data_IF_898849151057
#
_entry.id   IF_898849151057
#
_cell.length_a   1.000
_cell.length_b   1.000
_cell.length_c   1.000
_cell.angle_alpha   90.00
_cell.angle_beta   90.00
_cell.angle_gamma   90.00
#
_symmetry.space_group_name_H-M   'P 1'
#
loop_
_entity.id
_entity.type
_entity.pdbx_description
1 polymer ?
#
# COMPACT_ATOMS: atom_id res chain seq x y z
N UNK A 1 7.62 3.55 -13.41
CA UNK A 1 7.54 4.26 -14.71
C UNK A 1 8.44 5.35 -14.40
N UNK A 2 9.27 5.86 -15.76
CA UNK A 2 10.57 6.66 -15.22
C UNK A 2 10.18 8.02 -14.56
N UNK A 3 9.95 8.36 -13.64
CA UNK A 3 9.98 9.89 -12.82
C UNK A 3 10.97 10.74 -13.23
N UNK A 4 10.65 12.14 -13.32
CA UNK A 4 11.58 13.29 -13.53
C UNK A 4 11.26 13.81 -11.79
N UNK A 5 11.45 15.02 -11.84
CA UNK A 5 11.61 16.37 -10.67
C UNK A 5 10.05 17.24 -10.87
N UNK A 6 9.95 16.96 -12.48
CA UNK A 6 8.48 17.53 -12.88
C UNK A 6 7.49 16.96 -12.08
N UNK A 7 7.43 15.62 -12.45
CA UNK A 7 6.71 14.54 -12.17
C UNK A 7 5.40 15.02 -11.02
N UNK A 8 6.47 15.21 -9.82
CA UNK A 8 5.27 15.23 -8.43
C UNK A 8 4.03 16.17 -8.43
N UNK A 9 4.68 17.07 -9.27
CA UNK A 9 3.86 18.28 -9.26
C UNK A 9 2.67 17.92 -10.40
N UNK A 10 3.09 17.38 -11.55
CA UNK A 10 1.78 16.67 -12.60
C UNK A 10 1.03 15.76 -11.99
N UNK A 11 1.76 14.73 -11.03
CA UNK A 11 0.58 13.77 -10.53
C UNK A 11 0.09 14.49 -9.58
N UNK A 12 0.19 15.61 -8.55
CA UNK A 12 -0.49 16.08 -7.29
C UNK A 12 -1.43 16.42 -7.78
N UNK A 13 -1.85 17.66 -9.19
CA UNK A 13 -2.42 17.97 -9.97
C UNK A 13 -3.46 16.96 -10.35
N UNK A 14 -3.33 16.03 -11.52
CA UNK A 14 -3.80 14.78 -11.38
C UNK A 14 -4.78 14.56 -10.44
N UNK A 15 -3.89 14.03 -9.61
CA UNK A 15 -4.74 13.60 -7.90
C UNK A 15 -5.71 14.55 -7.72
N UNK A 16 -5.39 15.85 -7.75
CA UNK A 16 -6.57 16.80 -7.05
C UNK A 16 -7.97 16.55 -7.86
N UNK A 17 -7.60 16.80 -9.52
CA UNK A 17 -8.77 16.45 -10.25
C UNK A 17 -9.15 15.11 -9.98
N UNK A 18 -8.68 13.87 -10.41
CA UNK A 18 -9.11 12.73 -10.46
C UNK A 18 -10.06 12.59 -9.47
N UNK A 19 -9.37 13.09 -7.89
CA UNK A 19 -10.03 12.91 -6.75
C UNK A 19 -11.79 13.78 -6.56
N UNK A 20 -11.82 14.73 -6.61
CA UNK A 20 -12.82 15.97 -7.02
C UNK A 20 -13.89 15.22 -8.29
N UNK A 21 -13.43 13.93 -9.48
CA UNK A 21 -14.40 13.99 -10.16
C UNK A 21 -14.83 13.03 -9.75
N UNK A 22 -13.87 11.66 -9.24
CA UNK A 22 -14.64 10.52 -8.15
C UNK A 22 -15.62 10.72 -6.96
N UNK A 23 -15.18 12.00 -6.46
CA UNK A 23 -16.11 12.39 -5.36
C UNK A 23 -17.33 13.25 -5.85
N UNK A 24 -17.53 14.18 -6.37
CA UNK A 24 -18.68 14.94 -6.89
C UNK A 24 -19.15 14.24 -8.46
N UNK A 25 -18.47 13.84 -9.08
CA UNK A 25 -19.39 13.18 -10.75
C UNK A 25 -19.72 12.23 -10.72
N UNK A 26 -19.07 11.29 -9.99
CA UNK A 26 -19.39 9.67 -10.06
C UNK A 26 -20.46 9.65 -9.17
N UNK A 27 -21.79 8.96 -9.51
CA UNK A 27 -22.83 8.80 -8.59
C UNK A 27 -22.53 6.91 -8.73
N UNK A 28 -21.90 6.10 -9.55
CA UNK A 28 -22.26 4.73 -8.87
C UNK A 28 -22.17 4.15 -7.68
N UNK A 29 -23.14 3.63 -7.13
CA UNK A 29 -23.28 3.22 -5.86
C UNK A 29 -22.01 1.67 -5.87
N UNK A 30 -21.77 1.16 -6.97
CA UNK A 30 -20.30 0.22 -7.16
C UNK A 30 -19.01 1.00 -6.34
N UNK A 31 -19.03 1.94 -6.93
CA UNK A 31 -17.79 3.04 -6.65
C UNK A 31 -18.41 3.24 -5.44
N UNK A 32 -19.57 3.69 -4.44
CA UNK A 32 -19.03 3.74 -2.87
C UNK A 32 -18.15 3.33 -2.23
N UNK A 33 -17.41 4.52 -1.31
CA UNK A 33 -16.59 4.34 -0.07
C UNK A 33 -15.43 4.23 -0.45
N UNK A 34 -14.89 4.04 -2.32
CA UNK A 34 -13.68 3.92 -2.95
C UNK A 34 -13.00 5.34 -3.00
N UNK A 35 -11.45 4.89 -2.39
CA UNK A 35 -10.61 6.03 -1.86
C UNK A 35 -9.25 5.83 -3.20
N UNK A 36 -8.96 7.37 -3.44
CA UNK A 36 -7.85 7.80 -4.64
C UNK A 36 -6.52 7.76 -3.63
N UNK A 37 -6.05 6.85 -3.47
CA UNK A 37 -4.29 6.45 -2.59
C UNK A 37 -3.41 7.34 -3.59
N UNK A 38 -3.26 6.57 -4.52
CA UNK A 38 -2.01 7.45 -5.64
C UNK A 38 -2.38 7.99 -6.97
N UNK A 39 -1.89 8.57 -7.61
CA UNK A 39 -1.50 9.01 -9.09
C UNK A 39 -0.29 8.86 -9.89
N UNK A 40 0.16 8.18 -10.70
CA UNK A 40 1.24 8.27 -11.31
C UNK A 40 0.97 8.51 -12.93
N UNK A 41 1.48 9.42 -13.66
CA UNK A 41 1.36 10.29 -14.60
C UNK A 41 2.71 9.81 -15.29
N UNK A 42 2.82 9.62 -16.50
CA UNK A 42 4.32 8.68 -17.65
C UNK A 42 4.74 10.78 -17.82
N UNK A 43 5.67 10.21 -18.23
CA UNK A 43 6.35 11.78 -18.52
C UNK A 43 6.22 12.80 -19.80
N UNK A 44 5.77 12.02 -20.60
CA UNK A 44 4.97 12.68 -21.94
C UNK A 44 3.38 12.70 -21.64
N UNK A 45 2.64 12.49 -20.72
CA UNK A 45 1.40 12.52 -20.04
C UNK A 45 0.39 11.54 -20.87
N UNK A 46 1.16 10.43 -21.76
CA UNK A 46 0.62 9.56 -22.69
C UNK A 46 -0.74 8.77 -21.35
N UNK A 47 -0.35 8.31 -20.25
CA UNK A 47 -0.82 7.11 -19.49
C UNK A 47 -0.89 7.86 -17.92
N UNK A 48 -2.00 7.60 -17.33
CA UNK A 48 -1.87 7.69 -15.85
C UNK A 48 -2.75 6.56 -15.67
N UNK A 49 -1.88 5.88 -14.60
CA UNK A 49 -2.47 4.89 -13.58
C UNK A 49 -2.80 5.64 -12.59
N UNK A 50 -3.80 5.05 -11.66
CA UNK A 50 -4.54 5.70 -10.82
C UNK A 50 -4.70 4.46 -9.27
N UNK A 51 -4.55 4.54 -8.44
CA UNK A 51 -4.29 3.85 -7.54
C UNK A 51 -5.30 3.71 -6.45
N UNK A 52 -6.29 2.92 -6.06
CA UNK A 52 -7.64 2.95 -5.55
C UNK A 52 -7.69 1.61 -4.79
N UNK A 53 -8.22 2.35 -3.55
CA UNK A 53 -8.22 1.68 -1.97
C UNK A 53 -9.86 1.12 -2.08
N UNK A 54 -10.24 0.38 -1.39
CA UNK A 54 -11.63 -0.56 -0.85
C UNK A 54 -11.27 -1.26 -0.12
N UNK A 55 -12.52 -2.26 0.11
CA UNK A 55 -12.94 -3.73 0.82
C UNK A 55 -12.37 -4.24 -0.19
N UNK A 56 -12.05 -5.79 0.70
CA UNK A 56 -10.98 -6.90 -0.20
C UNK A 56 -11.94 -7.62 -0.77
N UNK A 57 -13.33 -7.75 -0.10
CA UNK A 57 -14.37 -8.74 -0.95
C UNK A 57 -14.76 -7.59 -1.93
N UNK A 58 -15.16 -6.20 -2.24
CA UNK A 58 -15.41 -5.51 -3.27
C UNK A 58 -14.30 -5.13 -4.88
N UNK A 59 -13.33 -6.03 -4.56
CA UNK A 59 -12.07 -5.71 -5.78
C UNK A 59 -12.43 -5.69 -6.89
N UNK A 60 -13.31 -6.70 -7.20
CA UNK A 60 -13.81 -7.15 -8.89
C UNK A 60 -15.20 -6.16 -8.96
N UNK A 61 -15.87 -6.34 -8.07
CA UNK A 61 -16.83 -5.58 -8.26
C UNK A 61 -16.33 -3.62 -8.75
N UNK A 62 -15.70 -3.18 -7.80
CA UNK A 62 -15.37 -2.03 -7.97
C UNK A 62 -14.17 -2.17 -9.28
N UNK A 63 -13.43 -2.93 -9.49
CA UNK A 63 -12.79 -3.01 -10.83
C UNK A 63 -13.60 -2.73 -12.21
N UNK A 64 -14.38 -3.55 -12.05
CA UNK A 64 -15.73 -3.34 -13.52
C UNK A 64 -16.16 -2.30 -13.07
N UNK A 65 -16.50 -1.93 -12.20
CA UNK A 65 -16.90 0.16 -12.39
C UNK A 65 -16.27 0.84 -12.73
N UNK A 66 -14.78 0.67 -12.20
CA UNK A 66 -14.11 1.78 -12.44
C UNK A 66 -13.70 1.53 -14.41
N UNK A 67 -13.74 0.37 -14.72
CA UNK A 67 -13.82 0.21 -16.26
C UNK A 67 -14.72 0.84 -16.69
N UNK A 68 -15.96 0.17 -16.48
CA UNK A 68 -17.12 0.96 -17.04
C UNK A 68 -17.05 2.18 -16.90
N UNK A 69 -17.06 2.94 -16.06
CA UNK A 69 -16.74 4.84 -15.66
C UNK A 69 -15.57 5.23 -16.21
N UNK A 70 -14.30 4.38 -16.98
CA UNK A 70 -13.34 5.22 -17.69
C UNK A 70 -13.83 6.16 -18.56
N UNK A 71 -14.54 5.94 -19.70
CA UNK A 71 -15.06 6.68 -20.41
C UNK A 71 -15.60 8.10 -19.78
N UNK A 72 -15.94 8.31 -18.55
CA UNK A 72 -16.66 9.31 -18.29
C UNK A 72 -15.76 10.07 -17.99
N UNK A 73 -15.10 9.40 -16.83
CA UNK A 73 -14.11 9.85 -16.20
C UNK A 73 -13.27 10.56 -16.91
N UNK A 74 -12.42 9.77 -17.80
CA UNK A 74 -11.52 10.62 -19.11
C UNK A 74 -12.10 11.93 -19.61
N UNK A 75 -13.19 11.81 -20.22
CA UNK A 75 -13.89 13.07 -20.66
C UNK A 75 -13.57 14.13 -19.42
N UNK A 76 -14.25 13.93 -18.47
CA UNK A 76 -13.96 14.59 -16.92
C UNK A 76 -12.99 15.17 -17.39
N UNK A 77 -12.04 14.61 -16.91
CA UNK A 77 -10.57 14.81 -16.77
C UNK A 77 -10.17 15.35 -17.77
N UNK A 78 -10.24 15.37 -18.99
CA UNK A 78 -9.62 16.11 -20.17
C UNK A 78 -10.28 17.48 -20.11
N UNK A 79 -11.25 18.18 -19.56
CA UNK A 79 -12.39 19.28 -19.25
C UNK A 79 -11.28 19.65 -17.86
N UNK A 80 -11.26 19.05 -17.03
CA UNK A 80 -10.27 19.73 -15.58
C UNK A 80 -9.04 20.28 -15.92
N UNK A 81 -7.89 19.57 -16.74
CA UNK A 81 -6.80 19.10 -16.40
C UNK A 81 -6.38 20.09 -17.69
N UNK A 82 -6.74 20.64 -18.59
CA UNK A 82 -6.71 21.44 -19.87
C UNK A 82 -5.46 21.14 -20.50
N UNK A 83 -4.73 19.65 -20.60
CA UNK A 83 -3.87 19.41 -21.26
C UNK A 83 -4.07 19.29 -22.74
N UNK A 84 -3.19 19.11 -23.69
CA UNK A 84 -3.37 18.96 -24.83
C UNK A 84 -4.03 17.43 -25.42
N UNK A 85 -3.05 16.57 -25.01
CA UNK A 85 -3.94 15.45 -25.17
C UNK A 85 -3.88 14.69 -23.65
N UNK A 86 -5.93 13.79 -23.43
CA UNK A 86 -5.94 13.60 -22.18
C UNK A 86 -5.54 12.07 -21.92
N UNK A 87 -4.43 11.47 -21.00
CA UNK A 87 -3.95 10.29 -20.63
C UNK A 87 -5.14 9.29 -20.96
N UNK A 88 -4.70 8.01 -21.37
CA UNK A 88 -5.23 6.66 -20.85
C UNK A 88 -4.85 6.56 -19.59
N UNK A 89 -6.39 6.35 -18.96
CA UNK A 89 -6.71 5.81 -17.49
C UNK A 89 -6.53 4.36 -17.15
N UNK A 90 -5.84 4.10 -15.87
CA UNK A 90 -5.41 2.98 -15.82
C UNK A 90 -5.53 2.69 -14.26
N UNK A 91 -6.88 2.05 -14.05
CA UNK A 91 -7.16 2.15 -12.50
C UNK A 91 -6.37 0.51 -12.13
N UNK A 92 -6.15 0.73 -10.35
CA UNK A 92 -5.62 -0.64 -10.32
C UNK A 92 -6.21 -0.31 -8.42
N UNK A 93 -6.15 -1.89 -8.44
CA UNK A 93 -6.36 -1.64 -6.80
C UNK A 93 -5.00 -1.69 -6.28
N UNK A 94 -5.20 -0.97 -5.05
CA UNK A 94 -3.64 -0.72 -3.80
C UNK A 94 -4.11 -1.90 -3.06
N UNK A 95 -3.42 -2.34 -2.59
CA UNK A 95 -3.40 -3.56 -1.75
C UNK A 95 -2.04 -3.29 -0.88
N UNK A 96 -1.87 -2.27 -1.02
CA UNK A 96 -0.87 -1.70 0.12
C UNK A 96 -0.75 -1.78 1.61
N UNK A 97 -2.59 -1.39 1.79
CA UNK A 97 -2.92 -1.19 3.16
C UNK A 97 -3.04 -2.61 3.83
N UNK A 98 -3.91 -3.86 3.00
CA UNK A 98 -4.31 -4.96 3.07
C UNK A 98 -2.49 -6.07 3.38
N UNK A 99 -1.40 -5.65 2.80
CA UNK A 99 -0.36 -6.07 3.34
C UNK A 99 0.28 -5.75 4.24
N UNK A 100 -0.04 -4.37 4.40
CA UNK A 100 0.63 -4.01 5.84
C UNK A 100 -0.05 -4.84 6.70
N UNK A 101 -1.83 -4.76 6.85
CA UNK A 101 -2.30 -5.54 7.90
C UNK A 101 -1.58 -6.88 8.29
N UNK A 102 -1.52 -8.47 6.76
CA UNK A 102 -1.35 -9.08 7.35
C UNK A 102 0.55 -9.14 7.85
N UNK A 103 1.41 -8.31 7.32
CA UNK A 103 2.41 -8.43 7.88
C UNK A 103 2.41 -7.88 9.44
N UNK A 104 1.54 -7.03 9.73
CA UNK A 104 1.62 -6.34 11.23
C UNK A 104 1.20 -8.17 11.82
N UNK A 105 -0.21 -8.51 11.65
CA UNK A 105 -0.46 -9.74 11.69
C UNK A 105 0.44 -10.79 12.42
N UNK A 106 1.36 -10.97 11.30
CA UNK A 106 2.62 -12.12 10.84
C UNK A 106 3.24 -11.45 12.41
N UNK A 107 3.69 -9.90 12.54
CA UNK A 107 4.55 -9.51 13.58
C UNK A 107 3.66 -9.60 15.08
N UNK A 108 2.77 -9.49 15.21
CA UNK A 108 2.29 -10.20 16.54
C UNK A 108 2.37 -11.57 17.40
N UNK A 109 2.88 -12.66 16.48
CA UNK A 109 3.38 -13.78 16.44
C UNK A 109 4.79 -13.85 16.66
N UNK A 110 5.47 -13.03 17.40
CA UNK A 110 6.80 -13.01 17.58
C UNK A 110 6.74 -14.20 18.30
N UNK A 111 8.04 -15.55 17.74
CA UNK A 111 8.41 -16.43 18.34
C UNK A 111 9.47 -15.88 19.82
N UNK A 112 9.17 -16.27 21.01
CA UNK A 112 9.54 -16.32 22.29
C UNK A 112 11.61 -15.76 22.34
N UNK A 113 11.92 -16.73 21.08
CA UNK A 113 13.19 -16.98 21.03
C UNK A 113 13.89 -15.14 20.22
N UNK A 114 13.08 -14.61 19.71
CA UNK A 114 13.15 -12.72 19.51
C UNK A 114 13.38 -12.47 20.85
N UNK A 115 12.98 -12.66 21.74
CA UNK A 115 12.68 -11.69 22.92
C UNK A 115 14.01 -12.06 23.98
N UNK A 116 14.89 -13.03 23.18
CA UNK A 116 15.72 -13.12 24.61
C UNK A 116 16.95 -12.31 24.24
N UNK A 117 17.67 -11.63 25.38
CA UNK A 117 18.60 -10.83 25.73
C UNK A 117 19.72 -11.02 25.16
N UNK A 118 20.65 -10.30 23.98
CA UNK A 118 21.64 -10.87 23.67
C UNK A 118 22.84 -10.55 23.93
N UNK A 119 23.84 -11.00 24.06
CA UNK A 119 25.43 -10.46 24.74
C UNK A 119 25.87 -10.03 23.35
N UNK A 120 27.26 -9.21 23.88
CA UNK A 120 27.48 -8.37 22.51
C UNK A 120 28.33 -9.44 21.95
N UNK A 121 28.23 -10.44 21.49
CA UNK A 121 28.51 -10.97 20.13
C UNK A 121 27.41 -11.67 19.82
N UNK A 122 26.32 -11.69 19.99
CA UNK A 122 25.18 -12.48 19.52
C UNK A 122 24.05 -13.52 20.03
N UNK A 123 24.51 -14.21 20.99
CA UNK A 123 24.20 -14.83 21.85
C UNK A 123 23.45 -14.86 22.89
N UNK A 124 21.83 -15.78 22.73
CA UNK A 124 21.32 -15.92 23.95
C UNK A 124 21.62 -16.04 24.78
N UNK A 125 21.18 -14.51 26.14
CA UNK A 125 21.48 -15.08 27.56
C UNK A 125 20.46 -15.24 28.45
N UNK A 126 21.32 -17.05 28.62
CA UNK A 126 20.17 -17.42 29.32
C UNK A 126 20.18 -17.51 30.86
N UNK A 127 19.57 -16.73 31.79
CA UNK A 127 18.95 -16.45 33.40
C UNK A 127 18.99 -17.94 33.28
N UNK A 128 19.72 -18.26 34.40
CA UNK A 128 19.37 -19.39 35.44
C UNK A 128 20.44 -20.21 35.56
N UNK A 129 20.98 -19.40 36.97
CA UNK A 129 21.64 -20.81 38.23
C UNK A 129 20.87 -21.75 38.44
N UNK A 130 21.17 -23.02 38.35
CA UNK A 130 22.24 -23.66 39.67
C UNK A 130 22.48 -24.75 39.22
N UNK A 131 23.89 -24.87 39.30
CA UNK A 131 25.05 -25.90 39.38
C UNK A 131 24.86 -26.57 40.86
N UNK A 132 23.80 -27.06 40.97
CA UNK A 132 23.80 -27.93 42.59
C UNK A 132 24.01 -29.73 42.02
N UNK A 133 25.37 -30.14 41.80
CA UNK A 133 25.42 -31.77 41.71
C UNK A 133 26.78 -31.71 42.34
N UNK A 134 25.99 -32.49 44.11
CA UNK A 134 26.49 -32.74 44.98
C UNK A 134 27.53 -34.03 44.65
N UNK A 135 29.08 -33.95 45.61
CA UNK A 135 30.27 -34.49 46.54
C UNK A 135 29.90 -35.49 45.52
N UNK A 136 31.27 -36.34 45.48
CA UNK A 136 31.39 -37.75 46.11
C UNK A 136 33.27 -38.42 45.75
N UNK A 137 34.00 -38.02 46.75
CA UNK A 137 34.90 -38.76 47.32
C UNK A 137 36.61 -39.08 46.78
N UNK A 138 37.29 -39.06 47.44
CA UNK A 138 39.29 -39.35 47.02
C UNK A 138 39.85 -38.74 47.64
N UNK A 139 40.30 -39.10 48.85
CA UNK A 139 41.67 -39.42 49.25
C UNK A 139 43.08 -39.29 48.96
N UNK A 140 43.48 -38.02 49.82
CA UNK A 140 44.93 -39.07 50.71
C UNK A 140 45.47 -37.57 51.23
#
# INVERSE_FOLDING_TARGET
MKQNHNSRRVNEIAREKLASILLFEVSDPELSLVTLTGVEVSIDKSVMRAYVSCDRDRYDEVSQALERAKGRIRSLLGHALGWRVTPELIFQIDTTADEAERIAKALQNVPSTLSVEKDEFGYPVIDGEEGQDEQGEGEK
#
